data_IF_412694307311
#
_entry.id   IF_412694307311
#
_cell.length_a   1.000
_cell.length_b   1.000
_cell.length_c   1.000
_cell.angle_alpha   90.00
_cell.angle_beta   90.00
_cell.angle_gamma   90.00
#
_symmetry.space_group_name_H-M   'P 1'
#
loop_
_entity.id
_entity.type
_entity.pdbx_description
1 polymer ?
#
# COMPACT_ATOMS: atom_id res chain seq x y z
N UNK A 1 -8.04 0.68 8.70
CA UNK A 1 -6.69 0.02 9.75
C UNK A 1 -6.43 1.44 10.44
N UNK A 2 -6.34 1.39 11.25
CA UNK A 2 -6.33 2.14 12.12
C UNK A 2 -4.45 3.09 12.13
N UNK A 3 -3.41 2.87 11.72
CA UNK A 3 -2.60 3.38 11.33
C UNK A 3 -1.90 3.70 10.31
N UNK A 4 -2.81 3.50 8.81
CA UNK A 4 -2.34 3.70 7.80
C UNK A 4 -3.12 5.15 8.13
N UNK A 5 -2.98 5.95 6.94
CA UNK A 5 -2.92 7.50 6.22
C UNK A 5 -4.29 6.85 5.47
N UNK A 6 -5.74 7.67 5.79
CA UNK A 6 -6.70 7.02 4.92
C UNK A 6 -6.94 5.64 4.50
N UNK A 7 -6.56 4.41 5.47
CA UNK A 7 -6.13 3.28 5.17
C UNK A 7 -6.24 2.63 3.95
N UNK A 8 -4.52 3.35 3.43
CA UNK A 8 -3.55 3.03 2.11
C UNK A 8 -2.69 2.40 2.83
N UNK A 9 -2.27 1.38 1.89
CA UNK A 9 -1.08 0.35 2.24
C UNK A 9 -0.06 0.98 2.35
N UNK A 10 1.57 1.05 2.74
CA UNK A 10 2.43 1.59 2.21
C UNK A 10 2.67 3.09 3.08
N UNK A 11 1.74 3.13 3.84
CA UNK A 11 1.37 4.95 4.57
C UNK A 11 1.16 4.47 6.01
N UNK A 12 1.30 5.59 6.93
CA UNK A 12 0.94 5.94 7.99
C UNK A 12 0.21 6.85 8.56
N UNK A 13 -0.17 7.21 9.16
CA UNK A 13 -1.61 8.80 9.74
C UNK A 13 -0.26 9.45 11.00
N UNK A 14 0.37 10.04 10.32
CA UNK A 14 1.86 11.06 11.22
C UNK A 14 0.98 11.89 12.12
N UNK A 15 -0.53 11.77 12.48
CA UNK A 15 -1.27 12.49 13.33
C UNK A 15 -1.54 11.90 14.35
N UNK A 16 -2.05 10.60 14.40
CA UNK A 16 -2.98 9.58 14.74
C UNK A 16 -2.03 8.52 15.32
N UNK A 17 -0.47 8.47 14.68
CA UNK A 17 0.32 7.20 14.84
C UNK A 17 1.59 8.45 14.96
N UNK A 18 1.11 9.29 15.57
CA UNK A 18 2.57 10.75 15.82
C UNK A 18 4.26 9.90 15.82
N UNK A 19 5.35 9.37 15.74
CA UNK A 19 6.16 8.68 16.35
C UNK A 19 5.87 7.21 16.49
N UNK A 20 5.32 7.25 15.28
CA UNK A 20 5.37 5.29 15.07
C UNK A 20 6.95 4.85 15.07
N UNK A 21 8.19 4.87 14.30
CA UNK A 21 9.20 4.66 13.66
C UNK A 21 9.63 4.40 15.21
N UNK A 22 9.60 5.60 16.35
CA UNK A 22 10.10 5.43 17.29
C UNK A 22 9.91 4.52 18.74
N UNK A 23 8.91 4.50 18.08
CA UNK A 23 7.85 3.35 19.14
C UNK A 23 8.34 1.58 18.60
N UNK A 24 8.00 1.62 17.27
CA UNK A 24 9.09 0.75 16.91
C UNK A 24 9.88 -0.14 16.84
N UNK A 25 10.94 1.12 17.05
CA UNK A 25 12.85 0.94 17.72
C UNK A 25 12.44 0.49 19.25
N UNK A 26 12.16 0.99 19.99
CA UNK A 26 11.50 1.04 21.50
C UNK A 26 11.62 -0.76 21.35
N UNK A 27 10.46 -1.33 20.64
CA UNK A 27 9.96 -2.70 20.86
C UNK A 27 11.14 -3.83 20.49
N UNK A 28 11.45 -3.30 19.83
CA UNK A 28 13.12 -3.96 19.31
C UNK A 28 14.42 -3.90 20.28
N UNK A 29 14.61 -2.59 20.81
CA UNK A 29 15.40 -2.81 21.71
C UNK A 29 15.44 -4.09 23.04
N UNK A 30 13.56 -3.56 23.12
CA UNK A 30 13.30 -5.03 24.29
C UNK A 30 12.47 -6.64 23.88
N UNK A 31 13.42 -6.61 22.39
CA UNK A 31 12.89 -7.79 22.01
C UNK A 31 12.28 -8.62 21.22
N UNK A 32 11.17 -7.39 21.36
CA UNK A 32 9.52 -7.71 20.77
C UNK A 32 10.10 -7.71 19.53
N UNK A 33 8.82 -8.01 18.26
CA UNK A 33 8.74 -7.46 16.85
C UNK A 33 7.74 -6.80 16.73
N UNK A 34 7.73 -6.03 15.74
CA UNK A 34 5.69 -5.15 15.28
C UNK A 34 5.58 -6.03 14.10
N UNK A 35 4.35 -6.28 13.63
CA UNK A 35 3.75 -6.82 12.87
C UNK A 35 2.41 -5.88 11.74
N UNK A 36 2.79 -5.08 11.07
CA UNK A 36 1.77 -4.31 10.69
C UNK A 36 1.01 -4.89 9.51
N UNK A 37 -0.35 -4.95 9.24
CA UNK A 37 -1.07 -5.62 8.36
C UNK A 37 -1.12 -4.43 6.96
N UNK A 38 -0.75 -5.59 6.31
CA UNK A 38 -0.79 -4.87 4.60
C UNK A 38 -1.79 -6.01 3.87
N UNK A 39 -2.70 -5.09 3.27
CA UNK A 39 -3.79 -5.70 2.19
C UNK A 39 -3.24 -5.68 0.99
N UNK A 40 -3.63 -6.62 0.13
CA UNK A 40 -3.58 -6.21 -1.75
C UNK A 40 -4.09 -5.07 -2.19
N UNK A 41 -4.95 -4.79 -1.94
CA UNK A 41 -5.93 -3.18 -2.57
C UNK A 41 -5.17 -2.48 -2.45
N UNK A 42 -4.89 -1.62 -3.44
CA UNK A 42 -4.35 -0.19 -3.47
C UNK A 42 -5.13 0.87 -3.76
N UNK A 43 -5.19 1.77 -3.18
CA UNK A 43 -6.28 3.23 -3.33
C UNK A 43 -5.93 3.81 -4.54
N UNK A 44 -6.56 3.68 -5.74
CA UNK A 44 -6.83 4.62 -7.09
C UNK A 44 -7.37 5.85 -6.73
N UNK A 45 -7.63 6.86 -5.82
CA UNK A 45 -8.67 8.03 -5.94
C UNK A 45 -7.31 8.79 -5.33
N UNK A 46 -6.38 8.88 -5.07
CA UNK A 46 -5.29 9.84 -4.59
C UNK A 46 -5.12 10.41 -5.56
N UNK A 47 -4.20 11.92 -5.43
CA UNK A 47 -3.59 12.99 -6.32
C UNK A 47 -2.68 12.06 -7.17
N UNK A 48 -2.90 12.07 -8.48
CA UNK A 48 -1.36 11.88 -9.17
C UNK A 48 -0.33 12.21 -8.68
N UNK A 49 0.77 11.25 -8.78
CA UNK A 49 2.20 11.46 -8.01
C UNK A 49 2.42 11.69 -6.49
N UNK A 50 0.80 11.69 -5.92
CA UNK A 50 1.41 11.28 -4.48
C UNK A 50 1.17 10.24 -3.63
N UNK A 51 0.70 9.14 -4.49
CA UNK A 51 0.56 7.78 -3.83
C UNK A 51 1.34 6.91 -4.52
N UNK A 52 3.26 6.99 -4.04
CA UNK A 52 3.59 5.80 -5.27
C UNK A 52 3.15 4.57 -5.55
N UNK A 53 2.08 3.68 -4.16
CA UNK A 53 2.28 2.42 -4.77
C UNK A 53 1.06 2.38 -5.95
N UNK A 54 -0.04 3.10 -6.54
CA UNK A 54 -0.52 3.35 -7.16
C UNK A 54 0.01 3.94 -8.15
N UNK A 55 1.13 5.10 -8.49
CA UNK A 55 1.49 5.65 -9.49
C UNK A 55 2.83 4.62 -9.87
N UNK A 56 3.08 4.04 -9.52
CA UNK A 56 4.55 2.95 -9.90
C UNK A 56 3.21 1.59 -10.27
N UNK A 57 2.82 1.42 -9.89
CA UNK A 57 1.45 0.36 -10.40
C UNK A 57 1.13 0.53 -11.93
N UNK A 58 0.46 1.69 -11.96
CA UNK A 58 -0.42 2.01 -13.42
C UNK A 58 1.31 1.97 -14.38
N UNK A 59 2.11 2.53 -14.24
CA UNK A 59 3.21 2.73 -14.99
C UNK A 59 3.83 1.46 -15.10
N UNK A 60 3.89 0.52 -14.56
CA UNK A 60 4.13 -1.01 -14.79
C UNK A 60 3.55 -1.79 -15.28
N UNK A 61 2.20 -1.45 -15.38
CA UNK A 61 0.77 -1.96 -16.21
C UNK A 61 0.65 -3.33 -15.45
N UNK A 62 0.91 -3.70 -13.96
CA UNK A 62 0.78 -4.75 -13.09
C UNK A 62 -0.74 -5.08 -12.22
N UNK A 63 -2.05 -4.10 -12.08
CA UNK A 63 -3.02 -4.21 -12.03
C UNK A 63 -3.88 -5.16 -12.79
N UNK A 64 -4.82 -5.90 -12.21
CA UNK A 64 -5.60 -6.81 -12.52
C UNK A 64 -6.42 -5.90 -13.40
N UNK A 65 -6.52 -6.11 -15.30
CA UNK A 65 -7.39 -5.55 -15.70
C UNK A 65 -8.79 -5.88 -15.63
N UNK A 66 -9.74 -5.10 -16.24
CA UNK A 66 -11.15 -5.44 -16.87
C UNK A 66 -11.32 -5.87 -18.11
N UNK A 67 -12.48 -6.26 -18.73
CA UNK A 67 -12.69 -6.59 -19.68
C UNK A 67 -12.39 -5.49 -21.41
N UNK A 68 -12.10 -4.06 -20.33
CA UNK A 68 -11.72 -3.20 -21.73
C UNK A 68 -10.28 -2.55 -21.24
N UNK A 69 -9.18 -3.59 -20.83
CA UNK A 69 -8.15 -3.70 -20.71
C UNK A 69 -7.64 -2.24 -19.68
N UNK A 70 -8.95 -1.81 -18.72
CA UNK A 70 -8.42 -0.38 -18.01
C UNK A 70 -8.12 -1.63 -16.62
N UNK A 71 -7.69 -0.75 -15.58
CA UNK A 71 -7.35 -1.75 -14.08
C UNK A 71 -8.92 -1.70 -13.52
N UNK A 72 -9.30 -2.83 -13.30
CA UNK A 72 -10.49 -3.64 -12.34
C UNK A 72 -10.96 -2.30 -11.55
N UNK A 73 -11.56 -1.53 -11.30
CA UNK A 73 -11.86 -0.98 -10.02
C UNK A 73 -13.10 -1.20 -8.84
N UNK A 74 -12.61 -1.23 -7.92
CA UNK A 74 -13.95 -1.99 -6.51
C UNK A 74 -13.40 -1.22 -5.29
N UNK A 75 -13.86 -1.63 -4.07
CA UNK A 75 -14.05 -1.11 -2.79
C UNK A 75 -13.52 -1.96 -1.60
N UNK A 76 -12.58 -1.52 -0.65
CA UNK A 76 -11.91 -2.03 0.75
C UNK A 76 -12.09 -0.83 1.17
N UNK A 77 -11.34 -1.18 1.77
CA UNK A 77 -10.77 0.10 3.15
C UNK A 77 -10.57 1.31 2.94
N UNK A 78 -9.93 1.14 2.06
CA UNK A 78 -9.60 3.00 1.24
C UNK A 78 -10.72 3.78 1.35
N UNK A 79 -10.80 5.43 0.76
CA UNK A 79 -11.83 5.86 0.72
C UNK A 79 -12.53 5.24 -0.57
N UNK A 80 -12.16 5.80 -1.77
CA UNK A 80 -12.80 5.70 -2.39
C UNK A 80 -13.22 4.47 -4.06
N UNK A 81 -11.68 4.19 -4.24
CA UNK A 81 -11.46 2.84 -4.90
C UNK A 81 -10.24 2.55 -4.87
N UNK A 82 -10.37 1.13 -4.93
CA UNK A 82 -9.77 0.00 -4.98
C UNK A 82 -9.11 -0.83 -6.20
N UNK A 83 -7.68 -0.64 -6.39
CA UNK A 83 -7.05 -1.57 -7.73
C UNK A 83 -6.32 -2.67 -7.14
N UNK A 84 -6.00 -4.01 -7.56
CA UNK A 84 -5.25 -4.78 -7.41
C UNK A 84 -4.22 -5.25 -7.92
N UNK A 85 -3.10 -5.35 -7.56
CA UNK A 85 -2.00 -5.92 -8.53
C UNK A 85 -1.90 -7.21 -8.47
N UNK A 86 -1.63 -7.54 -9.89
CA UNK A 86 -1.80 -9.06 -10.22
C UNK A 86 -0.68 -10.14 -10.03
N UNK A 87 -0.83 -10.62 -8.67
CA UNK A 87 0.46 -11.11 -8.36
C UNK A 87 0.50 -12.73 -9.50
N UNK A 88 -0.02 -12.99 -10.38
CA UNK A 88 0.54 -13.66 -10.81
C UNK A 88 1.60 -12.74 -12.38
N UNK A 89 1.81 -11.90 -12.62
CA UNK A 89 2.46 -11.10 -13.24
C UNK A 89 3.85 -11.43 -12.55
N UNK A 90 4.80 -11.65 -13.49
CA UNK A 90 6.49 -11.82 -12.60
C UNK A 90 5.98 -10.11 -12.31
N UNK A 91 6.35 -9.13 -12.79
CA UNK A 91 6.68 -7.99 -12.40
C UNK A 91 6.04 -7.77 -10.90
N UNK A 92 5.15 -7.86 -10.77
CA UNK A 92 4.47 -7.58 -9.25
C UNK A 92 5.23 -7.69 -7.88
N UNK A 93 6.33 -9.21 -8.05
CA UNK A 93 6.62 -9.15 -7.22
C UNK A 93 8.29 -8.24 -7.02
N UNK A 94 8.53 -7.71 -8.35
CA UNK A 94 9.82 -6.74 -7.84
C UNK A 94 8.91 -4.84 -7.21
N UNK A 95 7.67 -5.27 -7.70
CA UNK A 95 6.89 -4.17 -7.20
C UNK A 95 6.57 -3.93 -5.87
N UNK A 96 5.82 -5.05 -5.36
CA UNK A 96 5.41 -5.17 -4.31
C UNK A 96 6.51 -5.36 -3.17
N UNK A 97 7.74 -5.75 -3.82
CA UNK A 97 8.68 -5.88 -3.02
C UNK A 97 9.83 -4.65 -2.51
N UNK A 98 9.73 -3.70 -3.66
CA UNK A 98 10.13 -2.11 -3.63
C UNK A 98 8.94 -1.11 -2.52
N UNK A 99 7.56 -1.65 -2.89
CA UNK A 99 7.15 -1.00 -1.84
C UNK A 99 6.97 -1.02 -0.13
N UNK A 100 7.27 -2.62 0.09
CA UNK A 100 7.85 -3.03 1.21
C UNK A 100 8.69 -2.49 2.01
N UNK A 101 9.92 -2.45 1.07
CA UNK A 101 11.59 -2.00 1.45
C UNK A 101 11.20 -0.45 1.91
N UNK A 102 10.54 0.24 0.86
CA UNK A 102 10.46 1.87 0.98
C UNK A 102 9.32 2.79 2.17
N UNK A 103 8.68 1.03 2.96
CA UNK A 103 7.96 1.95 3.70
C UNK A 103 8.33 1.47 5.26
#
# INVERSE_FOLDING_TARGET
MDYMKSNNDFSYDPVAFEGLPEFVQELHQRGMHYIPLIDPGISASETPGTYPPYDIGIKMNIFVQNSSGQPFVGKVWNRESTVWPDFTDPNTVDYWTLMLKNF
#
